data_IF_424413393439
#
_entry.id   IF_424413393439
#
_cell.length_a   1.000
_cell.length_b   1.000
_cell.length_c   1.000
_cell.angle_alpha   90.00
_cell.angle_beta   90.00
_cell.angle_gamma   90.00
#
_symmetry.space_group_name_H-M   'P 1'
#
loop_
_entity.id
_entity.type
_entity.pdbx_description
1 polymer ?
#
# COMPACT_ATOMS: atom_id res chain seq x y z
N UNK A 1 13.60 12.55 28.92
CA UNK A 1 14.04 11.47 28.46
C UNK A 1 12.96 10.43 28.89
N UNK A 2 12.00 9.85 27.90
CA UNK A 2 11.44 9.04 27.81
C UNK A 2 12.19 7.48 27.69
N UNK A 3 11.65 6.24 28.15
CA UNK A 3 12.03 4.92 27.54
C UNK A 3 10.81 4.62 27.02
N UNK A 4 10.67 4.43 25.74
CA UNK A 4 10.14 4.17 24.70
C UNK A 4 9.98 2.88 23.73
N UNK A 5 8.77 2.08 23.69
CA UNK A 5 9.10 0.41 23.20
C UNK A 5 8.33 0.71 21.89
N UNK A 6 9.20 -0.04 20.90
CA UNK A 6 8.90 -0.25 19.07
C UNK A 6 8.42 -1.06 19.47
N UNK A 7 6.86 -1.80 18.70
CA UNK A 7 6.65 -2.79 18.84
C UNK A 7 6.41 -2.82 17.51
N UNK A 8 7.33 -3.85 16.54
CA UNK A 8 7.46 -4.31 15.59
C UNK A 8 8.78 -3.92 14.57
N UNK A 9 9.83 -4.02 13.76
CA UNK A 9 10.44 -3.65 12.66
C UNK A 9 10.62 -3.53 11.77
N UNK A 10 9.42 -3.14 10.97
CA UNK A 10 8.96 -2.99 9.91
C UNK A 10 9.18 -1.20 9.15
N UNK A 11 9.17 -0.88 7.91
CA UNK A 11 9.49 0.62 7.76
C UNK A 11 8.73 0.98 8.40
N UNK A 12 7.67 1.50 9.05
CA UNK A 12 6.94 2.32 10.21
C UNK A 12 7.79 2.25 11.47
N UNK A 13 8.18 1.09 12.03
CA UNK A 13 8.93 1.06 13.06
C UNK A 13 10.07 1.15 13.47
N UNK A 14 11.17 1.17 12.13
CA UNK A 14 12.29 1.67 12.09
C UNK A 14 12.55 3.35 11.87
N UNK A 15 11.31 3.97 11.52
CA UNK A 15 11.03 5.34 11.16
C UNK A 15 10.61 5.85 12.87
N UNK A 16 9.80 5.40 12.94
CA UNK A 16 9.77 5.60 14.33
C UNK A 16 10.78 5.26 15.61
N UNK A 17 11.18 4.52 15.66
CA UNK A 17 12.70 4.44 15.82
C UNK A 17 13.79 5.80 16.14
N UNK A 18 13.55 6.13 14.93
CA UNK A 18 15.11 6.69 14.23
C UNK A 18 14.20 8.41 14.82
N UNK A 19 12.69 8.26 14.66
CA UNK A 19 12.34 9.69 15.05
C UNK A 19 12.33 10.10 16.65
N UNK A 20 12.28 8.73 17.15
CA UNK A 20 12.15 8.71 18.92
C UNK A 20 13.92 9.17 19.65
N UNK A 21 14.79 8.47 18.74
CA UNK A 21 15.38 8.74 18.93
C UNK A 21 16.16 10.24 18.50
N UNK A 22 16.23 10.45 17.70
CA UNK A 22 15.99 11.95 16.92
C UNK A 22 15.74 13.35 18.34
N UNK A 23 14.37 12.56 19.06
CA UNK A 23 13.70 13.63 19.52
C UNK A 23 14.57 13.42 21.21
N UNK A 24 16.04 12.72 21.60
CA UNK A 24 16.65 12.52 22.44
C UNK A 24 15.59 11.07 23.84
N UNK A 25 14.82 10.59 23.17
CA UNK A 25 14.01 9.42 24.35
C UNK A 25 15.05 8.30 24.19
N UNK A 26 15.25 7.12 25.00
CA UNK A 26 15.43 5.98 25.02
C UNK A 26 14.70 4.59 24.19
N UNK A 27 14.88 4.46 23.23
CA UNK A 27 14.47 3.77 22.51
C UNK A 27 14.82 2.07 22.64
N UNK A 28 13.59 1.43 23.20
CA UNK A 28 13.71 -0.45 23.14
C UNK A 28 12.79 -1.06 21.65
N UNK A 29 13.14 -1.92 21.69
CA UNK A 29 12.38 -2.73 20.39
C UNK A 29 12.42 -4.07 20.19
N UNK A 30 11.11 -4.18 20.25
CA UNK A 30 10.46 -5.42 20.16
C UNK A 30 10.20 -6.23 19.17
N UNK A 31 10.78 -6.81 18.13
CA UNK A 31 9.69 -7.99 16.95
C UNK A 31 9.90 -9.73 17.22
N UNK A 32 8.68 -9.66 16.89
CA UNK A 32 8.04 -11.68 16.63
C UNK A 32 8.83 -12.34 15.75
N UNK A 33 9.26 -11.81 15.02
CA UNK A 33 10.26 -12.21 13.73
C UNK A 33 11.98 -11.86 14.14
N UNK A 34 12.60 -13.53 14.12
CA UNK A 34 13.98 -13.35 14.36
C UNK A 34 14.22 -13.75 12.95
N UNK A 35 14.72 -13.15 11.98
CA UNK A 35 15.07 -13.36 10.63
C UNK A 35 16.64 -13.08 10.24
N UNK A 36 17.28 -13.22 9.07
CA UNK A 36 18.65 -12.39 8.90
C UNK A 36 18.11 -11.22 8.84
N UNK A 37 17.25 -10.15 7.74
CA UNK A 37 16.53 -9.16 7.42
C UNK A 37 16.53 -8.35 8.85
N UNK A 38 16.03 -8.92 9.90
CA UNK A 38 15.70 -8.00 10.98
C UNK A 38 16.67 -8.18 11.66
N UNK A 39 17.32 -8.86 12.16
CA UNK A 39 18.87 -9.06 12.73
C UNK A 39 19.56 -7.95 11.92
N UNK A 40 20.13 -7.71 10.70
CA UNK A 40 20.54 -6.75 9.70
C UNK A 40 19.88 -5.21 10.08
N UNK A 41 18.65 -5.28 9.86
CA UNK A 41 18.23 -3.86 10.32
C UNK A 41 18.50 -3.54 11.55
N UNK A 42 18.29 -4.39 12.64
CA UNK A 42 18.77 -4.20 13.92
C UNK A 42 19.98 -3.68 14.54
N UNK A 43 21.49 -4.32 13.31
CA UNK A 43 22.72 -3.70 13.32
C UNK A 43 22.91 -2.71 12.80
N UNK A 44 21.86 -2.20 11.77
CA UNK A 44 22.11 -0.98 11.19
C UNK A 44 21.60 0.34 12.45
N UNK A 45 20.80 0.31 13.05
CA UNK A 45 19.99 0.54 14.00
C UNK A 45 21.17 0.93 15.08
N UNK A 46 21.68 0.06 15.52
CA UNK A 46 22.94 -0.12 16.99
C UNK A 46 24.26 0.60 16.10
N UNK A 47 24.52 0.92 14.81
CA UNK A 47 25.77 0.89 14.39
C UNK A 47 25.20 2.96 14.20
N UNK A 48 24.08 2.83 13.86
CA UNK A 48 23.86 4.53 13.50
C UNK A 48 23.46 5.81 14.78
N UNK A 49 23.97 4.31 16.01
CA UNK A 49 23.34 4.59 17.35
C UNK A 49 21.98 5.31 17.86
N UNK A 50 21.10 4.73 17.20
CA UNK A 50 19.58 5.01 17.48
C UNK A 50 19.24 4.18 18.42
N UNK A 51 19.74 2.78 18.58
CA UNK A 51 19.55 1.90 19.78
C UNK A 51 20.63 1.26 20.37
N UNK A 52 20.44 0.91 21.17
CA UNK A 52 21.46 -0.12 22.14
C UNK A 52 21.85 -1.16 22.19
N UNK A 53 22.61 -2.14 21.98
CA UNK A 53 22.41 -3.11 21.71
C UNK A 53 21.90 -4.45 22.81
N UNK A 54 21.70 -3.58 24.03
CA UNK A 54 20.59 -4.09 25.22
C UNK A 54 19.09 -3.99 24.72
N UNK A 55 18.55 -3.56 24.19
CA UNK A 55 17.42 -2.58 24.07
C UNK A 55 16.80 -3.29 22.60
N UNK A 56 16.89 -4.34 22.51
CA UNK A 56 16.40 -5.23 21.38
C UNK A 56 16.33 -6.81 21.87
N UNK A 57 14.85 -6.81 21.35
CA UNK A 57 14.19 -8.13 21.73
C UNK A 57 13.75 -8.51 20.71
N UNK A 58 13.83 -10.03 20.38
CA UNK A 58 13.90 -10.74 18.85
C UNK A 58 13.33 -11.78 19.07
N UNK A 59 11.93 -12.77 18.36
CA UNK A 59 11.73 -14.24 18.58
C UNK A 59 10.10 -14.04 19.56
N UNK A 60 9.98 -12.34 20.45
CA UNK A 60 8.83 -12.30 21.10
C UNK A 60 8.78 -11.16 21.22
N UNK A 61 7.47 -10.78 22.12
CA UNK A 61 7.10 -9.48 22.95
C UNK A 61 6.98 -10.13 23.98
N UNK A 62 7.63 -9.86 25.43
CA UNK A 62 7.72 -9.89 26.57
C UNK A 62 7.19 -9.00 27.40
N UNK A 63 6.37 -9.01 28.42
CA UNK A 63 6.03 -7.94 29.74
C UNK A 63 7.28 -7.76 29.96
N UNK A 64 8.58 -8.28 30.22
CA UNK A 64 9.15 -7.75 31.07
C UNK A 64 10.18 -6.44 30.31
N UNK A 65 10.01 -6.89 29.07
CA UNK A 65 10.86 -6.04 28.08
C UNK A 65 10.11 -4.98 28.04
N UNK A 66 8.69 -4.91 27.87
CA UNK A 66 8.06 -3.43 27.91
C UNK A 66 7.70 -2.93 29.46
N UNK A 67 7.92 -3.49 30.44
CA UNK A 67 7.96 -2.79 31.64
C UNK A 67 8.93 -1.64 32.29
N UNK A 68 8.12 -0.67 32.85
CA UNK A 68 8.54 0.41 32.95
C UNK A 68 9.16 1.14 31.53
N UNK A 69 8.35 1.47 30.76
CA UNK A 69 8.32 2.26 29.47
C UNK A 69 7.58 3.04 29.94
N UNK A 70 7.67 4.51 29.57
CA UNK A 70 6.32 5.89 29.43
C UNK A 70 5.36 5.46 28.46
N UNK A 71 5.67 5.12 27.10
CA UNK A 71 5.00 5.24 25.71
C UNK A 71 5.44 3.40 25.20
N UNK A 72 4.37 3.23 24.59
CA UNK A 72 4.42 2.08 23.49
C UNK A 72 3.95 2.37 22.05
N UNK A 73 4.77 2.35 20.96
CA UNK A 73 4.73 2.51 19.99
C UNK A 73 4.32 1.18 18.90
N UNK A 74 3.15 0.91 18.51
CA UNK A 74 2.87 -0.06 17.71
C UNK A 74 2.90 0.18 16.02
N UNK A 75 3.85 -0.87 15.44
CA UNK A 75 4.05 -0.57 13.94
C UNK A 75 2.68 -1.05 13.44
N UNK A 76 2.00 -0.85 12.45
CA UNK A 76 0.65 -1.42 11.39
C UNK A 76 1.23 -2.86 11.40
N UNK A 77 0.02 -3.53 11.99
CA UNK A 77 -0.23 -4.69 11.79
C UNK A 77 0.54 -5.73 12.61
N UNK A 78 1.32 -4.97 13.77
CA UNK A 78 1.92 -5.54 15.04
C UNK A 78 1.10 -5.89 15.55
N UNK A 79 1.10 -7.15 16.76
CA UNK A 79 -0.48 -7.77 17.44
C UNK A 79 1.08 -7.18 19.02
N UNK A 80 0.14 -6.77 19.87
CA UNK A 80 0.10 -6.67 21.32
C UNK A 80 -0.26 -7.21 22.25
N UNK A 81 -0.22 -7.90 22.92
CA UNK A 81 -1.21 -8.89 23.84
C UNK A 81 -1.68 -8.21 24.79
N UNK A 82 -0.76 -7.87 25.74
CA UNK A 82 -1.20 -6.95 27.04
C UNK A 82 -0.21 -5.54 27.06
N UNK A 83 -0.49 -4.82 27.83
CA UNK A 83 0.00 -3.45 28.01
C UNK A 83 0.57 -3.17 29.42
N UNK A 84 -0.10 -3.62 30.18
CA UNK A 84 0.38 -3.60 31.70
C UNK A 84 -0.33 -1.80 31.96
N UNK A 85 -1.39 -1.36 31.78
CA UNK A 85 -1.52 0.43 31.84
C UNK A 85 -0.74 0.76 30.84
N UNK A 86 0.50 0.40 30.35
CA UNK A 86 0.99 1.76 29.57
C UNK A 86 0.57 2.24 28.32
N UNK A 87 0.45 3.67 27.91
CA UNK A 87 -0.09 4.33 26.81
C UNK A 87 0.24 3.41 25.63
N UNK A 88 -1.08 3.10 24.31
CA UNK A 88 -0.07 2.79 23.52
C UNK A 88 -0.55 3.66 22.35
N UNK A 89 -0.11 3.93 21.39
CA UNK A 89 -0.11 5.09 20.41
C UNK A 89 0.45 4.29 18.88
N UNK A 90 -0.35 4.50 17.61
CA UNK A 90 0.39 4.01 16.42
C UNK A 90 1.16 4.77 15.73
N UNK A 91 2.38 4.91 14.72
CA UNK A 91 3.30 5.36 14.30
C UNK A 91 2.92 6.63 13.60
N UNK A 92 1.72 6.43 13.14
CA UNK A 92 1.01 7.53 12.83
C UNK A 92 0.80 8.60 13.86
N UNK A 93 0.44 8.58 15.04
CA UNK A 93 -0.11 9.27 16.38
C UNK A 93 1.28 10.07 16.13
N UNK A 94 2.26 8.99 16.87
CA UNK A 94 3.49 9.51 17.12
C UNK A 94 4.13 11.13 15.91
N UNK A 95 4.39 10.35 14.35
CA UNK A 95 4.78 11.18 13.62
C UNK A 95 3.44 12.35 13.52
N UNK A 96 2.53 12.34 13.87
CA UNK A 96 1.22 13.59 13.53
C UNK A 96 2.06 14.29 14.57
N UNK A 97 1.85 14.03 16.31
CA UNK A 97 2.32 14.96 16.99
C UNK A 97 4.02 15.67 17.30
N UNK A 98 4.62 15.20 16.18
CA UNK A 98 5.63 16.00 15.53
C UNK A 98 5.69 16.65 14.28
N UNK A 99 4.72 16.64 13.23
CA UNK A 99 4.74 17.08 12.40
C UNK A 99 4.09 18.67 12.25
N UNK A 100 5.08 19.66 11.54
CA UNK A 100 4.91 20.82 11.81
C UNK A 100 3.90 21.71 10.59
N UNK A 101 3.59 20.90 9.59
CA UNK A 101 2.51 21.10 8.41
C UNK A 101 1.28 20.58 8.66
N UNK A 102 0.07 21.23 7.46
CA UNK A 102 -1.19 20.51 7.33
C UNK A 102 -1.02 19.09 7.02
N UNK A 103 -1.72 18.43 7.22
CA UNK A 103 -1.98 17.38 6.51
C UNK A 103 -3.45 16.88 5.60
N UNK A 104 -3.26 16.12 4.71
CA UNK A 104 -4.46 15.60 3.77
C UNK A 104 -4.03 14.20 4.21
N UNK A 105 -5.00 13.77 5.07
CA UNK A 105 -5.09 12.26 4.94
C UNK A 105 -6.41 11.21 4.01
N UNK A 106 -5.69 10.52 3.74
CA UNK A 106 -6.20 9.84 2.29
C UNK A 106 -6.59 8.51 2.97
N UNK A 107 -7.93 7.74 3.28
CA UNK A 107 -8.49 6.38 3.59
C UNK A 107 -9.74 5.79 2.64
N UNK A 108 -9.66 4.61 2.82
CA UNK A 108 -10.67 3.89 1.83
C UNK A 108 -10.63 2.27 2.17
N UNK A 109 -11.46 1.65 1.32
CA UNK A 109 -10.64 0.12 1.07
C UNK A 109 -9.56 0.07 -0.01
N UNK A 110 -10.60 0.80 -1.59
CA UNK A 110 -9.49 0.85 -2.49
C UNK A 110 -9.42 2.06 -2.83
N UNK A 111 -8.26 2.52 -4.05
CA UNK A 111 -8.14 3.86 -4.55
C UNK A 111 -7.21 5.00 -3.87
N UNK A 112 -7.00 4.31 -2.80
CA UNK A 112 -6.04 5.10 -1.58
C UNK A 112 -4.73 5.54 -2.68
N UNK A 113 -4.13 4.76 -2.69
CA UNK A 113 -2.75 5.04 -3.55
C UNK A 113 -3.13 5.85 -4.52
N UNK A 114 -3.61 5.73 -5.37
CA UNK A 114 -3.97 6.29 -6.81
C UNK A 114 -4.89 7.74 -6.41
N UNK A 115 -5.74 7.94 -5.14
CA UNK A 115 -5.84 9.76 -5.04
C UNK A 115 -4.71 10.46 -4.43
N UNK A 116 -3.69 9.58 -3.70
CA UNK A 116 -2.88 9.85 -2.55
C UNK A 116 -1.77 10.80 -3.57
N UNK A 117 -1.49 10.03 -4.96
CA UNK A 117 -0.38 9.96 -6.25
C UNK A 117 -0.98 11.25 -6.36
N UNK A 118 -1.97 11.28 -7.13
CA UNK A 118 -2.87 12.22 -7.49
C UNK A 118 -3.07 13.26 -7.17
N UNK A 119 -3.16 13.40 -6.12
CA UNK A 119 -3.37 14.74 -4.60
C UNK A 119 -1.79 15.28 -4.71
N UNK A 120 -1.06 14.57 -4.76
CA UNK A 120 1.03 14.70 -4.82
C UNK A 120 1.05 15.58 -5.98
N UNK A 121 0.82 14.71 -7.05
CA UNK A 121 1.40 15.77 -8.65
C UNK A 121 0.42 17.12 -9.01
N UNK A 122 -0.70 16.95 -8.13
CA UNK A 122 -1.66 18.29 -8.43
C UNK A 122 -0.94 19.20 -7.79
N UNK A 123 -0.71 19.31 -6.32
CA UNK A 123 -0.24 20.00 -5.70
C UNK A 123 1.31 20.64 -5.58
N UNK A 124 2.10 19.74 -6.22
CA UNK A 124 3.25 19.84 -6.80
C UNK A 124 2.98 21.84 -7.75
N UNK A 125 2.14 21.57 -8.75
CA UNK A 125 2.18 22.48 -9.65
C UNK A 125 2.01 24.40 -8.83
N UNK A 126 1.51 24.08 -7.50
CA UNK A 126 1.57 25.58 -6.47
C UNK A 126 2.35 25.66 -6.38
N UNK A 127 3.93 25.57 -6.75
CA UNK A 127 5.26 25.53 -6.41
C UNK A 127 5.50 25.35 -4.60
N UNK A 128 4.67 24.75 -3.95
CA UNK A 128 4.84 24.06 -2.82
C UNK A 128 5.85 23.12 -2.48
N UNK A 129 6.25 22.56 -1.22
CA UNK A 129 7.13 21.60 -0.99
C UNK A 129 6.06 20.63 -0.60
N UNK A 130 5.66 19.26 -1.20
CA UNK A 130 4.64 18.32 -1.01
C UNK A 130 5.18 17.11 -0.79
N UNK A 131 5.56 16.35 0.21
CA UNK A 131 5.29 15.48 0.61
C UNK A 131 4.28 14.01 0.77
N UNK A 132 4.51 13.53 -0.08
CA UNK A 132 3.26 12.20 -0.25
C UNK A 132 4.04 10.64 0.52
N UNK A 133 3.50 10.80 1.30
CA UNK A 133 4.01 9.55 2.21
C UNK A 133 2.69 8.56 3.00
N UNK A 134 3.00 7.46 3.83
CA UNK A 134 1.96 6.62 4.64
C UNK A 134 1.99 5.09 4.37
N UNK A 135 1.12 4.48 4.20
CA UNK A 135 1.22 3.20 4.09
C UNK A 135 1.31 3.19 2.40
N UNK A 136 2.15 4.43 1.80
CA UNK A 136 3.02 4.21 0.69
C UNK A 136 4.04 5.14 0.87
N UNK A 137 5.52 4.41 0.16
CA UNK A 137 6.57 5.20 0.17
C UNK A 137 7.04 4.81 1.62
N UNK A 138 7.35 5.72 2.02
CA UNK A 138 8.06 5.72 3.58
C UNK A 138 6.78 6.08 4.34
N UNK A 139 7.34 5.86 5.94
CA UNK A 139 6.67 5.99 6.67
C UNK A 139 6.35 7.38 7.13
N UNK A 140 5.41 8.44 7.68
CA UNK A 140 5.05 9.50 7.91
C UNK A 140 6.08 9.83 9.10
N UNK A 141 6.80 9.10 10.15
CA UNK A 141 7.67 9.41 10.79
C UNK A 141 9.09 9.16 9.89
N UNK A 142 9.40 8.61 8.92
CA UNK A 142 10.61 9.00 8.10
C UNK A 142 10.99 10.32 7.42
N UNK A 143 9.38 11.13 7.14
CA UNK A 143 9.71 12.21 6.72
C UNK A 143 9.48 13.48 7.52
N UNK A 144 9.47 13.36 8.89
CA UNK A 144 9.10 14.42 10.07
C UNK A 144 10.84 15.51 9.31
N UNK A 145 11.83 14.91 9.47
CA UNK A 145 12.65 15.81 9.49
C UNK A 145 12.96 17.07 7.99
N UNK A 146 12.22 16.16 7.34
CA UNK A 146 12.65 16.82 6.38
C UNK A 146 10.83 17.89 6.06
N UNK A 147 9.92 17.95 6.84
CA UNK A 147 8.63 18.37 6.73
C UNK A 147 9.01 19.80 7.17
N UNK A 148 8.81 20.89 6.47
CA UNK A 148 8.50 22.30 7.21
C UNK A 148 7.38 23.09 7.43
N UNK A 149 6.99 24.07 8.56
CA UNK A 149 5.31 24.20 8.25
C UNK A 149 4.63 24.84 7.57
N UNK A 150 5.35 24.69 6.04
CA UNK A 150 4.96 25.45 4.60
C UNK A 150 4.87 24.34 4.23
N UNK A 151 5.12 23.30 4.09
CA UNK A 151 5.07 22.18 2.97
C UNK A 151 3.63 21.60 3.30
N UNK A 152 3.47 20.61 1.88
CA UNK A 152 1.62 20.03 1.98
C UNK A 152 2.24 18.58 2.56
N UNK A 153 1.86 17.88 3.20
CA UNK A 153 1.89 16.63 3.90
C UNK A 153 0.31 16.10 3.36
N UNK A 154 0.75 14.60 2.46
CA UNK A 154 -0.37 13.76 1.95
C UNK A 154 -0.31 12.90 2.07
N UNK A 155 -1.20 11.96 2.95
CA UNK A 155 -0.80 10.46 3.87
C UNK A 155 -1.63 9.74 3.56
N UNK A 156 -1.27 8.69 3.00
CA UNK A 156 -1.95 7.27 2.65
C UNK A 156 -2.27 6.77 4.13
N UNK A 157 -3.62 6.14 4.41
CA UNK A 157 -3.59 5.92 5.76
C UNK A 157 -4.05 4.60 5.64
N UNK A 158 -3.75 3.44 6.38
CA UNK A 158 -4.84 2.39 6.39
C UNK A 158 -5.72 2.28 7.29
N UNK A 159 -6.68 1.42 7.73
CA UNK A 159 -7.44 1.12 9.31
C UNK A 159 -6.13 0.70 10.33
N UNK A 160 -5.45 0.04 10.10
CA UNK A 160 -4.78 -0.52 10.99
C UNK A 160 -3.63 0.77 11.63
N UNK A 161 -3.19 1.78 10.69
CA UNK A 161 -2.73 3.06 11.68
C UNK A 161 -3.55 3.70 12.21
N UNK A 162 -5.10 4.05 11.88
CA UNK A 162 -5.85 4.61 12.71
C UNK A 162 -6.25 3.62 13.99
N UNK A 163 -6.12 2.62 13.98
CA UNK A 163 -7.00 2.13 15.28
C UNK A 163 -5.94 2.88 16.15
N UNK A 164 -5.02 2.97 17.05
CA UNK A 164 -4.36 3.41 17.78
C UNK A 164 -3.49 4.93 17.44
N UNK A 165 -4.92 5.42 16.80
CA UNK A 165 -4.66 7.43 17.04
C UNK A 165 -5.87 7.46 18.00
N UNK A 166 -4.68 9.10 18.74
CA UNK A 166 -5.65 9.87 19.71
C UNK A 166 -5.89 11.17 19.33
N UNK A 167 -5.07 11.76 19.28
CA UNK A 167 -4.68 13.50 18.74
C UNK A 167 -5.55 13.51 17.22
N UNK A 168 -4.48 12.55 16.16
CA UNK A 168 -4.89 12.94 14.98
C UNK A 168 -5.76 13.51 14.03
N UNK A 169 -5.32 14.69 13.54
CA UNK A 169 -6.38 16.00 13.36
C UNK A 169 -5.67 16.62 11.78
N UNK A 170 -5.93 15.61 10.71
CA UNK A 170 -5.83 15.96 9.24
C UNK A 170 -6.89 17.71 9.12
N UNK A 171 -5.84 18.47 8.33
CA UNK A 171 -6.48 19.41 8.33
C UNK A 171 -8.06 19.19 7.02
N UNK A 172 -7.63 18.32 6.07
CA UNK A 172 -8.46 17.73 4.85
C UNK A 172 -8.26 16.34 5.28
N UNK A 173 -9.61 15.51 5.45
CA UNK A 173 -9.42 13.79 5.40
C UNK A 173 -10.48 13.37 4.14
N UNK A 174 -10.19 12.34 3.90
CA UNK A 174 -10.84 12.00 2.28
C UNK A 174 -11.70 9.96 2.83
N UNK A 175 -12.39 9.38 2.50
CA UNK A 175 -12.82 8.55 2.75
C UNK A 175 -13.56 8.22 1.34
N UNK A 176 -12.05 7.63 0.87
CA UNK A 176 -12.93 7.19 -1.04
C UNK A 176 -14.33 5.67 -0.54
N UNK A 177 -14.16 4.63 -0.04
CA UNK A 177 -15.12 3.59 -0.22
C UNK A 177 -14.96 2.91 0.95
N UNK A 178 -16.02 2.32 1.75
CA UNK A 178 -15.49 1.02 2.63
C UNK A 178 -16.46 -0.02 2.07
N UNK A 179 -15.85 -1.24 1.85
CA UNK A 179 -16.13 -2.25 1.74
C UNK A 179 -15.83 -3.15 2.29
N UNK A 180 -15.57 -4.80 2.32
CA UNK A 180 -15.53 -5.56 3.40
C UNK A 180 -13.91 -6.49 2.84
N UNK A 181 -13.06 -6.03 3.91
CA UNK A 181 -11.90 -6.02 3.56
C UNK A 181 -11.08 -6.70 5.09
N UNK A 182 -9.86 -7.09 4.95
CA UNK A 182 -9.24 -7.31 6.24
C UNK A 182 -10.17 -7.88 7.08
N UNK A 183 -11.35 -8.66 6.94
CA UNK A 183 -11.74 -9.80 8.29
C UNK A 183 -11.07 -10.82 9.05
N UNK A 184 -9.82 -10.67 7.95
CA UNK A 184 -8.48 -11.98 8.48
C UNK A 184 -8.14 -11.38 10.19
N UNK A 185 -8.30 -9.67 10.13
CA UNK A 185 -7.32 -8.64 11.21
C UNK A 185 -8.35 -8.12 11.90
N UNK A 186 -9.64 -7.61 11.51
CA UNK A 186 -10.63 -6.96 11.97
C UNK A 186 -11.39 -7.99 12.71
N UNK A 187 -12.34 -7.88 13.86
CA UNK A 187 -13.11 -9.35 13.99
C UNK A 187 -14.48 -8.89 13.36
N UNK A 188 -15.20 -8.01 12.67
CA UNK A 188 -16.33 -7.75 11.98
C UNK A 188 -15.90 -6.75 11.46
N UNK A 189 -16.95 -6.10 10.58
CA UNK A 189 -17.32 -4.81 9.47
C UNK A 189 -17.27 -4.23 10.06
N UNK A 190 -18.20 -4.06 11.43
CA UNK A 190 -17.88 -2.61 13.06
C UNK A 190 -16.86 -2.38 12.86
N UNK A 191 -16.16 -2.78 13.50
CA UNK A 191 -14.33 -2.79 13.84
C UNK A 191 -13.70 -2.24 12.90
N UNK A 192 -13.82 -2.45 11.57
CA UNK A 192 -13.22 -1.95 10.33
C UNK A 192 -13.30 -0.72 10.05
N UNK A 193 -15.00 -0.40 9.71
CA UNK A 193 -15.70 1.01 9.78
C UNK A 193 -14.82 1.54 11.24
N UNK A 194 -15.03 1.51 12.28
CA UNK A 194 -15.08 2.56 13.54
C UNK A 194 -13.42 3.00 13.18
N UNK A 195 -12.37 1.84 12.97
CA UNK A 195 -11.05 2.06 12.54
C UNK A 195 -10.59 3.37 11.91
N UNK A 196 -11.26 3.34 10.29
CA UNK A 196 -11.33 3.68 9.06
C UNK A 196 -12.06 5.68 9.94
N UNK A 197 -13.33 5.46 10.66
CA UNK A 197 -13.73 6.61 11.31
C UNK A 197 -13.13 7.18 11.65
N UNK A 198 -11.86 7.02 12.57
CA UNK A 198 -10.90 7.69 13.66
C UNK A 198 -9.80 8.57 12.51
N UNK A 199 -10.09 8.63 10.99
CA UNK A 199 -9.59 9.83 10.37
C UNK A 199 -10.16 10.92 10.34
N UNK A 200 -11.43 11.61 10.56
CA UNK A 200 -12.11 12.84 11.30
C UNK A 200 -12.31 12.78 12.62
N UNK A 201 -12.14 11.87 13.51
CA UNK A 201 -12.63 12.11 15.04
C UNK A 201 -12.58 13.26 15.83
N UNK A 202 -11.35 13.75 15.13
CA UNK A 202 -10.85 14.97 16.13
C UNK A 202 -10.98 16.29 15.21
N UNK A 203 -11.63 15.81 14.04
CA UNK A 203 -11.77 17.64 13.47
C UNK A 203 -12.73 17.92 14.07
N UNK A 204 -12.70 19.81 13.26
CA UNK A 204 -13.85 20.57 14.29
C UNK A 204 -14.35 21.16 12.28
N UNK A 205 -15.13 22.59 12.72
CA UNK A 205 -15.94 23.22 11.90
C UNK A 205 -14.40 23.77 10.82
N UNK A 206 -13.69 24.25 11.09
CA UNK A 206 -12.48 24.63 10.08
C UNK A 206 -11.99 23.48 9.13
N UNK A 207 -12.08 22.12 9.58
CA UNK A 207 -11.33 20.93 8.94
C UNK A 207 -12.47 20.46 7.69
N UNK A 208 -12.19 19.74 6.96
CA UNK A 208 -12.85 18.85 6.09
C UNK A 208 -12.47 17.85 5.75
N UNK A 209 -13.76 16.86 5.35
CA UNK A 209 -14.31 15.29 5.27
C UNK A 209 -14.70 15.65 4.09
N UNK A 210 -13.97 14.86 2.93
CA UNK A 210 -14.72 14.62 1.44
C UNK A 210 -14.86 13.21 1.80
N UNK A 211 -16.16 12.69 0.98
CA UNK A 211 -17.00 11.50 1.22
C UNK A 211 -17.64 11.07 -0.20
N UNK A 212 -17.69 10.04 -0.64
CA UNK A 212 -18.44 9.89 -1.94
C UNK A 212 -19.83 9.62 -1.99
N UNK A 213 -20.91 10.73 -1.99
CA UNK A 213 -21.95 10.29 -1.90
C UNK A 213 -23.02 8.87 -2.85
N UNK A 214 -22.21 8.19 -3.81
CA UNK A 214 -22.29 7.16 -3.70
C UNK A 214 -22.32 5.92 -3.37
N UNK A 215 -21.66 5.89 -1.92
CA UNK A 215 -21.04 5.33 -0.73
C UNK A 215 -22.27 5.03 -0.06
N UNK A 216 -23.01 3.77 0.13
CA UNK A 216 -24.03 3.91 1.19
C UNK A 216 -24.09 4.14 2.90
N UNK A 217 -22.49 4.36 3.57
CA UNK A 217 -22.60 4.65 4.91
C UNK A 217 -22.02 6.00 4.47
N UNK A 218 -22.18 7.17 3.55
CA UNK A 218 -21.24 8.43 3.35
C UNK A 218 -22.61 9.25 4.46
N UNK A 219 -23.87 8.91 4.11
CA UNK A 219 -24.84 9.84 4.92
C UNK A 219 -24.45 9.45 6.44
N UNK A 220 -24.73 8.43 6.92
CA UNK A 220 -24.47 8.17 8.16
C UNK A 220 -22.89 8.97 8.79
N UNK A 221 -22.17 8.81 7.69
CA UNK A 221 -20.85 9.29 8.58
C UNK A 221 -20.79 10.90 8.38
N UNK A 222 -21.32 11.49 7.57
CA UNK A 222 -21.42 12.85 7.49
C UNK A 222 -22.35 13.65 8.58
N UNK A 223 -23.27 12.00 9.03
CA UNK A 223 -24.27 12.86 10.43
C UNK A 223 -23.50 12.59 11.67
N UNK A 224 -22.66 12.00 11.81
CA UNK A 224 -21.39 12.14 12.56
C UNK A 224 -20.24 13.13 13.02
N UNK A 225 -20.53 13.88 11.75
CA UNK A 225 -19.28 14.80 11.53
C UNK A 225 -19.30 16.31 12.12
N UNK A 226 -18.20 16.59 12.96
CA UNK A 226 -18.24 17.93 13.36
C UNK A 226 -17.47 18.68 12.40
N UNK A 227 -16.46 18.31 11.56
CA UNK A 227 -16.71 19.33 10.07
C UNK A 227 -17.16 19.50 9.20
N UNK A 228 -16.75 20.19 8.44
CA UNK A 228 -17.29 20.76 6.94
C UNK A 228 -17.08 19.21 6.14
N UNK A 229 -18.21 18.65 5.47
CA UNK A 229 -18.78 17.71 4.77
C UNK A 229 -18.75 18.34 3.27
N UNK A 230 -17.75 17.97 2.45
CA UNK A 230 -18.02 17.85 0.92
C UNK A 230 -18.30 16.46 0.58
N UNK A 231 -18.95 16.16 -0.84
CA UNK A 231 -18.70 15.31 -1.40
C UNK A 231 -18.00 15.33 -3.09
N UNK A 232 -17.48 14.39 -3.35
CA UNK A 232 -16.25 14.46 -4.69
C UNK A 232 -17.20 14.61 -5.61
N UNK A 233 -18.61 13.82 -5.61
CA UNK A 233 -19.67 13.88 -6.68
C UNK A 233 -20.14 15.00 -6.99
N UNK A 234 -19.89 16.17 -6.24
CA UNK A 234 -20.22 17.60 -6.51
C UNK A 234 -19.62 18.14 -8.30
N UNK A 235 -18.56 17.72 -8.13
CA UNK A 235 -17.79 17.55 -9.84
C UNK A 235 -18.66 16.87 -10.91
N UNK A 236 -19.79 16.42 -10.65
CA UNK A 236 -20.86 16.11 -11.84
C UNK A 236 -20.83 16.88 -12.90
N UNK A 237 -20.25 18.07 -12.97
CA UNK A 237 -19.77 18.78 -14.27
C UNK A 237 -18.73 18.34 -14.77
N UNK A 238 -17.58 18.01 -14.47
CA UNK A 238 -16.70 17.51 -14.62
C UNK A 238 -16.76 16.21 -15.57
N UNK A 239 -17.67 15.36 -15.04
CA UNK A 239 -18.23 14.05 -15.32
C UNK A 239 -18.44 14.11 -16.84
N UNK A 240 -19.44 15.02 -17.05
CA UNK A 240 -20.00 15.94 -18.38
C UNK A 240 -19.57 16.16 -19.13
N UNK A 241 -18.39 17.23 -19.10
CA UNK A 241 -17.83 18.22 -19.62
C UNK A 241 -16.62 17.20 -20.11
N UNK A 242 -15.96 16.52 -19.41
CA UNK A 242 -14.54 15.95 -19.77
C UNK A 242 -14.68 14.38 -19.95
N UNK A 243 -15.72 13.58 -19.83
CA UNK A 243 -16.11 12.00 -19.43
C UNK A 243 -15.16 12.00 -18.68
N UNK A 244 -15.11 11.71 -17.43
CA UNK A 244 -13.97 11.51 -16.30
C UNK A 244 -15.09 10.57 -15.29
N UNK A 245 -15.32 9.33 -15.85
CA UNK A 245 -15.55 8.08 -14.85
C UNK A 245 -15.24 7.85 -13.99
N UNK A 246 -14.19 7.96 -13.39
CA UNK A 246 -13.07 7.46 -12.40
C UNK A 246 -12.92 8.31 -11.20
N UNK A 247 -13.97 7.74 -10.44
CA UNK A 247 -14.39 8.18 -8.65
C UNK A 247 -12.77 8.56 -8.29
N UNK A 248 -11.63 7.89 -8.41
CA UNK A 248 -10.64 8.25 -7.83
C UNK A 248 -10.00 9.62 -8.23
N UNK A 249 -10.40 10.05 -9.81
CA UNK A 249 -9.85 11.20 -10.15
C UNK A 249 -10.42 12.17 -9.93
N UNK A 250 -12.04 12.13 -9.63
CA UNK A 250 -13.18 13.44 -9.24
C UNK A 250 -12.66 13.51 -7.50
N UNK A 251 -12.13 12.36 -7.17
CA UNK A 251 -12.19 13.00 -5.41
C UNK A 251 -10.62 13.52 -5.21
N UNK A 252 -9.63 12.84 -6.23
CA UNK A 252 -7.78 13.74 -6.25
C UNK A 252 -8.61 15.70 -6.41
N UNK A 253 -9.39 15.33 -7.94
CA UNK A 253 -9.89 16.87 -8.46
C UNK A 253 -10.43 17.69 -7.08
N UNK A 254 -10.87 16.91 -6.95
CA UNK A 254 -12.44 17.55 -5.27
C UNK A 254 -10.70 18.25 -4.60
N UNK A 255 -10.08 17.63 -3.63
CA UNK A 255 -9.08 18.07 -2.98
C UNK A 255 -8.41 19.22 -3.54
N UNK A 256 -7.60 18.99 -4.89
CA UNK A 256 -6.72 19.82 -5.35
C UNK A 256 -7.18 21.28 -5.54
N UNK A 257 -8.50 21.19 -6.17
CA UNK A 257 -9.44 22.32 -6.37
C UNK A 257 -9.59 23.00 -5.16
N UNK A 258 -9.92 22.39 -3.63
CA UNK A 258 -9.39 22.84 -2.56
C UNK A 258 -8.52 23.87 -1.91
N UNK A 259 -7.44 22.95 -1.82
CA UNK A 259 -5.81 23.66 -2.38
C UNK A 259 -5.80 24.57 -3.40
N UNK A 260 -6.59 25.24 -4.23
CA UNK A 260 -6.47 26.23 -4.92
C UNK A 260 -5.65 25.75 -6.46
N UNK A 261 -5.74 24.93 -6.87
CA UNK A 261 -5.01 24.07 -8.33
C UNK A 261 -5.81 24.41 -8.90
N UNK A 262 -5.70 24.90 -10.34
CA UNK A 262 -6.55 25.56 -11.78
C UNK A 262 -7.11 23.65 -12.07
N UNK A 263 -7.94 24.03 -12.91
CA UNK A 263 -9.10 22.96 -13.47
C UNK A 263 -7.87 22.63 -14.74
N UNK A 264 -7.29 23.28 -15.54
CA UNK A 264 -6.53 22.99 -16.35
C UNK A 264 -4.96 22.14 -16.17
N UNK A 265 -4.22 22.42 -14.94
CA UNK A 265 -3.42 21.51 -14.21
C UNK A 265 -3.77 20.43 -13.53
N UNK A 266 -5.57 20.26 -12.96
CA UNK A 266 -5.92 18.64 -12.74
C UNK A 266 -5.85 17.55 -13.98
N UNK A 267 -6.61 18.66 -15.06
CA UNK A 267 -6.98 17.82 -16.18
C UNK A 267 -5.41 17.46 -16.79
N UNK A 268 -4.33 18.02 -16.87
CA UNK A 268 -3.37 18.01 -17.52
C UNK A 268 -2.69 16.86 -16.77
N UNK A 269 -2.50 16.69 -15.32
CA UNK A 269 -2.28 15.51 -14.49
C UNK A 269 -2.41 14.20 -14.91
N UNK A 270 -4.25 14.33 -14.74
CA UNK A 270 -5.06 12.54 -15.22
C UNK A 270 -4.84 12.31 -16.76
N UNK A 271 -4.79 13.04 -17.53
CA UNK A 271 -4.16 12.71 -19.20
C UNK A 271 -3.11 12.36 -19.13
N UNK A 272 -2.00 12.62 -17.86
CA UNK A 272 -0.44 12.22 -18.37
C UNK A 272 -0.17 11.22 -16.87
N UNK A 273 -1.47 10.85 -16.60
CA UNK A 273 -1.49 9.95 -15.55
C UNK A 273 -1.06 8.53 -16.30
N UNK A 274 -0.38 7.65 -16.10
CA UNK A 274 -0.10 6.51 -16.23
C UNK A 274 -0.35 4.70 -15.73
N UNK A 275 -0.89 5.33 -14.31
CA UNK A 275 -1.19 4.26 -13.35
C UNK A 275 -0.53 4.58 -12.14
N UNK A 276 -0.39 3.26 -11.18
CA UNK A 276 0.71 3.50 -9.89
C UNK A 276 1.60 2.43 -10.65
N UNK A 277 2.51 2.91 -10.35
CA UNK A 277 3.73 1.95 -10.72
C UNK A 277 3.85 0.80 -10.05
N UNK A 278 4.47 -0.56 -10.41
CA UNK A 278 3.88 -2.14 -9.34
C UNK A 278 2.38 -2.42 -9.54
N UNK A 279 1.23 -1.62 -9.66
CA UNK A 279 -0.53 -1.85 -9.73
C UNK A 279 -0.90 -1.72 -11.49
N UNK A 280 -1.24 -3.17 -11.61
CA UNK A 280 -1.40 -3.32 -12.99
C UNK A 280 -0.82 -2.13 -13.99
N UNK A 281 0.54 -2.06 -14.00
CA UNK A 281 1.33 -1.07 -14.88
C UNK A 281 1.23 -2.03 -15.70
N UNK A 282 1.27 -1.07 -17.25
CA UNK A 282 1.86 -1.61 -18.20
C UNK A 282 3.00 -1.46 -18.65
N UNK A 283 3.98 -2.39 -18.48
CA UNK A 283 5.16 -1.90 -19.11
C UNK A 283 5.83 -2.04 -20.27
N UNK A 284 5.27 -2.59 -21.28
CA UNK A 284 5.63 -2.75 -22.55
C UNK A 284 4.80 -3.98 -23.60
N UNK A 285 4.24 -3.08 -24.89
CA UNK A 285 3.59 -4.57 -25.86
C UNK A 285 4.66 -4.86 -26.86
N UNK A 286 5.21 -6.28 -26.84
CA UNK A 286 6.15 -6.96 -27.60
C UNK A 286 5.66 -7.89 -28.19
N UNK A 287 5.95 -7.84 -29.64
CA UNK A 287 5.23 -8.86 -30.61
C UNK A 287 3.54 -8.99 -30.62
N UNK A 288 2.82 -7.52 -29.95
CA UNK A 288 1.25 -7.34 -29.76
C UNK A 288 1.12 -8.68 -28.64
N UNK A 289 1.94 -8.56 -27.52
CA UNK A 289 1.61 -9.27 -26.02
C UNK A 289 2.03 -8.45 -25.17
N UNK A 290 0.82 -8.05 -24.54
CA UNK A 290 1.21 -6.72 -23.60
C UNK A 290 1.58 -7.50 -21.94
N UNK A 291 2.97 -6.97 -21.45
CA UNK A 291 3.28 -7.22 -20.50
C UNK A 291 2.57 -6.34 -18.99
N UNK A 292 1.71 -6.92 -18.42
CA UNK A 292 1.47 -5.93 -16.91
C UNK A 292 2.29 -6.35 -15.42
N UNK A 293 2.79 -5.30 -14.96
CA UNK A 293 3.71 -5.72 -13.74
C UNK A 293 2.70 -5.10 -12.51
N UNK A 294 1.89 -5.88 -11.95
CA UNK A 294 1.16 -6.15 -10.54
C UNK A 294 1.94 -6.40 -9.52
N UNK A 295 3.43 -6.69 -9.48
CA UNK A 295 4.34 -6.88 -8.40
C UNK A 295 3.64 -6.12 -6.90
N UNK A 296 2.56 -5.39 -6.45
CA UNK A 296 2.14 -4.77 -5.58
C UNK A 296 1.20 -5.71 -5.14
N UNK A 297 0.68 -6.95 -5.64
CA UNK A 297 -0.56 -7.88 -5.16
C UNK A 297 0.62 -8.96 -4.48
N UNK A 298 0.83 -8.30 -3.37
CA UNK A 298 1.76 -9.34 -2.10
C UNK A 298 0.17 -10.38 -1.41
N UNK A 299 -1.06 -10.37 -1.68
CA UNK A 299 -2.10 -11.08 -1.75
C UNK A 299 -2.90 -11.96 -2.12
N UNK A 300 -3.74 -13.04 -2.15
CA UNK A 300 -4.71 -13.95 -2.71
C UNK A 300 -5.80 -12.94 -3.47
N UNK A 301 -6.08 -11.81 -2.33
CA UNK A 301 -7.33 -10.69 -2.83
C UNK A 301 -6.86 -9.82 -3.82
N UNK A 302 -5.43 -9.59 -3.55
CA UNK A 302 -5.28 -8.40 -4.98
C UNK A 302 -5.10 -9.23 -5.86
N UNK A 303 -4.15 -10.30 -5.89
CA UNK A 303 -4.95 -11.24 -7.43
C UNK A 303 -6.25 -11.22 -7.89
N UNK A 304 -7.01 -11.51 -7.07
CA UNK A 304 -8.41 -12.11 -7.43
C UNK A 304 -8.74 -10.35 -7.87
N UNK A 305 -8.53 -9.14 -7.45
CA UNK A 305 -8.85 -8.07 -8.12
C UNK A 305 -8.20 -7.39 -9.18
N UNK A 306 -6.65 -8.10 -9.16
CA UNK A 306 -6.51 -7.91 -10.66
C UNK A 306 -6.66 -8.36 -11.94
N UNK A 307 -6.83 -9.74 -11.30
CA UNK A 307 -7.90 -10.63 -12.83
C UNK A 307 -9.59 -9.87 -12.28
N UNK A 308 -9.81 -9.60 -11.78
CA UNK A 308 -11.06 -8.68 -12.25
C UNK A 308 -11.12 -7.56 -12.77
N UNK A 309 -10.54 -6.64 -13.06
CA UNK A 309 -10.09 -5.54 -13.30
C UNK A 309 -9.38 -5.96 -14.98
N UNK A 310 -8.94 -7.31 -15.37
CA UNK A 310 -8.61 -7.37 -16.59
C UNK A 310 -9.27 -8.05 -17.55
N UNK A 311 -9.61 -8.29 -18.96
CA UNK A 311 -9.94 -8.85 -19.50
C UNK A 311 -9.29 -10.47 -19.94
N UNK A 312 -9.68 -11.15 -20.30
CA UNK A 312 -9.40 -12.89 -20.41
C UNK A 312 -8.06 -12.65 -21.47
N UNK A 313 -7.37 -14.00 -22.21
CA UNK A 313 -6.12 -14.24 -22.33
C UNK A 313 -5.16 -13.88 -21.49
N UNK A 314 -4.89 -14.12 -20.06
CA UNK A 314 -3.91 -14.12 -19.30
C UNK A 314 -2.86 -14.86 -19.11
N UNK A 315 -1.87 -14.65 -19.18
CA UNK A 315 -0.39 -15.76 -18.59
C UNK A 315 -0.04 -15.34 -17.24
N UNK A 316 -0.27 -16.06 -16.35
CA UNK A 316 -0.19 -15.21 -14.92
C UNK A 316 0.85 -15.70 -14.21
N UNK A 317 1.68 -15.09 -13.88
CA UNK A 317 3.00 -15.54 -13.28
C UNK A 317 2.58 -14.86 -11.45
N UNK A 318 2.87 -15.69 -10.63
CA UNK A 318 2.27 -15.94 -9.88
C UNK A 318 3.33 -17.18 -8.83
N UNK A 319 3.82 -15.95 -7.07
CA UNK A 319 4.35 -16.82 -6.24
C UNK A 319 5.53 -15.59 -5.37
N UNK A 320 6.53 -16.04 -4.76
CA UNK A 320 6.97 -15.88 -3.97
C UNK A 320 6.91 -16.18 -2.25
N UNK A 321 7.42 -15.59 -1.27
CA UNK A 321 7.33 -16.06 0.38
C UNK A 321 5.47 -16.43 0.39
N UNK A 322 5.53 -17.38 0.96
CA UNK A 322 3.96 -17.91 1.11
C UNK A 322 3.42 -17.20 2.40
N UNK A 323 2.67 -16.50 3.09
CA UNK A 323 2.10 -15.81 4.09
C UNK A 323 1.08 -15.97 4.69
N UNK A 324 0.16 -17.16 3.94
CA UNK A 324 -1.35 -17.91 4.44
C UNK A 324 -1.74 -17.16 2.83
N UNK A 325 -2.98 -17.59 3.05
CA UNK A 325 -3.90 -17.29 1.93
C UNK A 325 -4.72 -18.69 1.54
N UNK A 326 -5.87 -18.06 0.83
CA UNK A 326 -6.12 -19.67 -0.40
C UNK A 326 -6.77 -19.23 -1.45
N UNK A 327 -5.66 -19.76 -2.33
CA UNK A 327 -5.11 -19.81 -3.92
C UNK A 327 -6.12 -20.45 -4.20
N UNK A 328 -7.24 -21.36 -3.56
CA UNK A 328 -8.39 -21.80 -4.21
C UNK A 328 -9.94 -21.02 -4.40
N UNK A 329 -9.84 -19.43 -3.84
CA UNK A 329 -10.37 -18.59 -4.40
C UNK A 329 -10.32 -18.13 -5.33
N UNK A 330 -9.12 -18.40 -6.23
CA UNK A 330 -8.98 -17.95 -7.42
C UNK A 330 -9.28 -18.88 -8.61
N UNK A 331 -10.18 -19.90 -8.33
CA UNK A 331 -10.19 -20.65 -9.43
C UNK A 331 -10.99 -20.44 -10.47
N UNK A 332 -12.37 -19.83 -10.16
CA UNK A 332 -13.04 -19.13 -11.16
C UNK A 332 -12.25 -18.22 -11.89
N UNK A 333 -11.51 -17.25 -10.98
CA UNK A 333 -11.11 -16.31 -12.32
C UNK A 333 -10.33 -16.87 -13.62
N UNK A 334 -9.17 -17.76 -12.51
CA UNK A 334 -8.23 -18.50 -13.16
C UNK A 334 -8.98 -19.27 -14.71
N UNK A 335 -9.82 -19.81 -14.09
CA UNK A 335 -10.73 -20.76 -15.35
C UNK A 335 -11.28 -19.84 -16.74
N UNK A 336 -11.60 -18.70 -16.23
CA UNK A 336 -12.57 -18.04 -17.15
C UNK A 336 -11.29 -17.24 -18.12
N UNK A 337 -10.44 -16.81 -17.12
CA UNK A 337 -9.37 -15.68 -17.72
C UNK A 337 -7.78 -16.27 -17.77
N UNK A 338 -7.46 -17.26 -17.34
CA UNK A 338 -5.75 -17.24 -17.61
C UNK A 338 -6.04 -18.87 -18.32
N UNK A 339 -5.06 -18.54 -19.54
CA UNK A 339 -4.27 -19.74 -20.12
C UNK A 339 -3.86 -20.93 -19.80
N UNK A 340 -2.74 -19.66 -18.94
CA UNK A 340 -1.58 -21.08 -18.25
C UNK A 340 -1.04 -19.87 -16.72
N UNK A 341 -0.35 -21.00 -16.06
CA UNK A 341 0.11 -20.29 -14.25
C UNK A 341 1.46 -20.81 -14.53
N UNK A 342 2.21 -19.38 -14.27
CA UNK A 342 3.82 -19.81 -14.34
C UNK A 342 4.18 -19.53 -12.46
N UNK A 343 4.63 -20.70 -11.69
CA UNK A 343 4.40 -20.45 -10.29
C UNK A 343 6.19 -20.26 -10.13
N UNK A 344 6.44 -19.09 -9.24
CA UNK A 344 7.67 -19.01 -8.63
C UNK A 344 7.81 -19.41 -7.57
N UNK A 345 9.19 -19.02 -6.70
CA UNK A 345 9.77 -19.11 -5.55
C UNK A 345 9.37 -19.75 -4.47
N UNK A 346 8.97 -20.08 -3.17
CA UNK A 346 8.46 -20.84 -1.75
C UNK A 346 6.97 -21.54 -2.09
N UNK A 347 6.62 -20.29 -2.78
CA UNK A 347 5.25 -20.78 -2.44
C UNK A 347 4.23 -21.69 -4.01
N UNK A 348 5.40 -22.60 -5.12
CA UNK A 348 5.34 -22.93 -5.72
C UNK A 348 4.15 -24.45 -5.09
N UNK A 349 4.46 -25.12 -3.93
CA UNK A 349 3.88 -25.96 -4.01
C UNK A 349 2.25 -25.83 -3.52
N UNK A 350 2.18 -24.74 -2.93
CA UNK A 350 0.62 -23.96 -2.22
C UNK A 350 -0.52 -23.82 -3.56
N UNK A 351 0.49 -22.92 -4.56
CA UNK A 351 -0.22 -22.68 -5.82
C UNK A 351 -1.06 -23.83 -6.23
N UNK A 352 -0.33 -24.64 -6.90
CA UNK A 352 -0.27 -25.93 -7.16
C UNK A 352 -1.55 -27.00 -6.61
N UNK A 353 -1.31 -27.10 -5.17
CA UNK A 353 -2.38 -27.46 -4.38
C UNK A 353 -3.71 -26.84 -4.84
N UNK A 354 -3.68 -25.25 -4.26
CA UNK A 354 -4.90 -24.21 -4.32
C UNK A 354 -5.63 -24.37 -5.24
N UNK A 355 -4.99 -24.16 -6.79
CA UNK A 355 -5.03 -23.97 -8.44
C UNK A 355 -5.28 -25.54 -8.55
N UNK A 356 -5.06 -26.98 -8.36
CA UNK A 356 -5.70 -27.85 -8.60
C UNK A 356 -6.75 -28.29 -9.78
N UNK A 357 -6.71 -28.61 -10.90
CA UNK A 357 -7.33 -28.94 -11.60
C UNK A 357 -8.43 -27.88 -12.46
N UNK A 358 -7.30 -26.92 -12.10
CA UNK A 358 -8.06 -25.38 -12.99
C UNK A 358 -7.27 -25.19 -14.55
N UNK A 359 -5.92 -24.36 -14.45
CA UNK A 359 -5.43 -24.16 -16.09
C UNK A 359 -4.07 -24.87 -15.59
N UNK A 360 -2.86 -25.57 -16.23
CA UNK A 360 -1.63 -25.44 -16.54
C UNK A 360 -0.91 -25.06 -15.69
N UNK A 361 -0.33 -25.35 -14.49
CA UNK A 361 0.96 -24.71 -14.34
C UNK A 361 2.65 -24.76 -14.09
N UNK A 362 3.17 -24.28 -14.82
CA UNK A 362 4.26 -24.25 -14.81
C UNK A 362 5.18 -24.22 -13.67
N UNK A 363 6.27 -24.83 -12.99
CA UNK A 363 7.58 -24.04 -12.34
C UNK A 363 8.43 -23.43 -13.12
N UNK A 364 8.88 -22.57 -12.44
CA UNK A 364 10.45 -21.77 -12.72
C UNK A 364 11.12 -21.29 -11.75
N UNK A 365 12.40 -21.94 -11.66
CA UNK A 365 13.02 -21.21 -10.53
C UNK A 365 13.12 -19.77 -10.26
N UNK A 366 13.53 -19.01 -10.88
CA UNK A 366 13.87 -17.33 -11.13
C UNK A 366 12.54 -16.28 -12.16
N UNK A 367 12.38 -15.24 -11.94
CA UNK A 367 11.74 -14.20 -12.50
C UNK A 367 11.80 -14.07 -13.62
N UNK A 368 13.32 -14.23 -14.00
CA UNK A 368 13.78 -14.18 -15.52
C UNK A 368 12.85 -15.66 -16.39
N UNK A 369 13.38 -16.27 -15.91
CA UNK A 369 13.04 -17.77 -16.27
C UNK A 369 11.22 -17.45 -16.61
N UNK A 370 10.73 -17.23 -15.79
CA UNK A 370 9.37 -17.21 -15.72
C UNK A 370 8.67 -16.11 -16.66
N UNK A 371 9.62 -15.22 -16.87
CA UNK A 371 8.83 -13.94 -17.95
C UNK A 371 9.29 -14.73 -19.83
N UNK A 372 10.48 -15.22 -19.65
CA UNK A 372 10.58 -15.86 -20.75
C UNK A 372 9.83 -17.05 -21.29
N UNK A 373 9.56 -18.51 -20.22
CA UNK A 373 8.47 -19.33 -20.36
C UNK A 373 7.32 -18.50 -20.53
N UNK A 374 6.77 -17.51 -19.88
CA UNK A 374 5.43 -16.69 -20.53
C UNK A 374 5.46 -16.19 -22.04
N UNK A 375 6.41 -16.02 -22.59
CA UNK A 375 6.41 -14.87 -23.27
C UNK A 375 6.76 -15.86 -24.62
N UNK A 376 7.62 -17.18 -24.34
CA UNK A 376 7.42 -18.11 -25.45
C UNK A 376 5.87 -19.06 -26.06
N UNK A 377 5.10 -19.01 -24.84
CA UNK A 377 3.74 -19.48 -24.55
C UNK A 377 2.59 -18.46 -25.12
N UNK A 378 3.05 -17.56 -25.30
CA UNK A 378 1.99 -16.18 -25.69
C UNK A 378 1.74 -16.30 -27.03
N UNK A 379 0.71 -15.99 -27.10
CA UNK A 379 0.14 -16.01 -28.14
C UNK A 379 -0.72 -14.19 -28.47
N UNK A 380 -0.36 -13.59 -29.97
CA UNK A 380 -0.73 -11.83 -29.89
C UNK A 380 -2.04 -11.87 -29.45
N UNK A 381 -1.98 -10.86 -28.80
CA UNK A 381 -3.37 -10.16 -27.62
C UNK A 381 -3.48 -10.86 -26.54
N UNK A 382 -2.45 -11.58 -26.29
CA UNK A 382 -2.28 -12.34 -24.64
C UNK A 382 -1.77 -11.26 -23.41
N UNK A 383 -2.16 -11.32 -22.46
CA UNK A 383 -1.45 -10.48 -21.49
C UNK A 383 -0.73 -11.25 -20.50
N UNK A 384 0.78 -11.19 -20.78
CA UNK A 384 1.95 -11.71 -19.09
C UNK A 384 1.45 -10.58 -18.03
N UNK A 385 0.80 -11.32 -17.18
CA UNK A 385 0.66 -10.92 -15.68
C UNK A 385 1.28 -10.95 -14.94
N UNK A 386 2.12 -10.30 -14.11
CA UNK A 386 2.92 -10.56 -13.02
C UNK A 386 1.70 -10.09 -11.92
N UNK A 387 1.87 -11.04 -11.36
CA UNK A 387 0.21 -10.67 -9.92
C UNK A 387 0.66 -11.72 -9.18
N UNK A 388 1.57 -11.70 -7.99
CA UNK A 388 2.54 -12.76 -7.46
C UNK A 388 1.33 -13.57 -6.69
N UNK A 389 0.70 -12.98 -5.64
CA UNK A 389 -0.37 -13.02 -4.45
C UNK A 389 0.40 -13.66 -3.37
N UNK A 390 2.24 -13.15 -3.02
CA UNK A 390 2.99 -13.80 -2.01
C UNK A 390 3.88 -12.25 -1.89
N UNK A 391 4.40 -12.42 -0.81
CA UNK A 391 5.57 -11.39 -0.71
C UNK A 391 6.84 -11.43 -1.49
N UNK A 392 7.47 -10.76 -1.61
CA UNK A 392 8.99 -10.77 -2.53
C UNK A 392 9.88 -11.17 -1.87
N UNK A 393 10.05 -11.82 -0.07
CA UNK A 393 11.21 -11.81 0.34
C UNK A 393 12.36 -12.78 0.23
N UNK A 394 11.43 -13.93 -0.57
CA UNK A 394 12.82 -14.99 -0.90
C UNK A 394 13.72 -14.75 -1.80
N UNK A 395 13.20 -13.57 -2.93
CA UNK A 395 13.49 -13.99 -3.71
C UNK A 395 14.20 -11.80 -3.87
N UNK A 396 13.87 -11.29 -3.44
CA UNK A 396 13.99 -10.04 -3.80
C UNK A 396 13.89 -8.69 -2.07
N UNK A 397 14.30 -7.46 -1.85
CA UNK A 397 14.34 -7.01 -0.86
C UNK A 397 13.33 -6.46 -0.61
N UNK A 398 12.63 -6.19 -1.98
CA UNK A 398 10.81 -6.09 -1.62
C UNK A 398 9.91 -5.89 -3.04
N UNK A 399 8.48 -5.28 -2.63
CA UNK A 399 7.45 -6.23 -3.86
C UNK A 399 8.14 -4.69 -5.17
N UNK A 400 8.59 -3.77 -4.75
CA UNK A 400 9.38 -2.75 -5.67
C UNK A 400 10.33 -3.40 -6.29
N UNK A 401 11.13 -3.75 -6.02
CA UNK A 401 12.48 -4.48 -6.15
C UNK A 401 12.32 -5.64 -7.04
N UNK A 402 10.71 -6.41 -6.83
CA UNK A 402 10.63 -7.46 -7.65
C UNK A 402 9.77 -6.73 -9.40
N UNK A 403 9.47 -5.85 -8.87
CA UNK A 403 8.50 -5.19 -9.94
C UNK A 403 9.85 -4.50 -10.71
N UNK A 404 10.57 -4.12 -10.49
CA UNK A 404 11.86 -3.31 -11.13
C UNK A 404 12.49 -4.63 -11.97
N UNK A 405 12.84 -5.32 -11.26
CA UNK A 405 13.33 -6.44 -12.01
C UNK A 405 12.53 -7.45 -13.39
N UNK A 406 10.73 -7.02 -13.00
CA UNK A 406 10.46 -7.60 -13.86
C UNK A 406 10.06 -6.47 -15.15
N UNK A 407 10.20 -5.26 -14.54
CA UNK A 407 10.58 -4.12 -15.66
C UNK A 407 11.64 -4.13 -16.44
N UNK A 408 12.69 -4.54 -15.79
CA UNK A 408 14.00 -4.69 -16.67
C UNK A 408 14.13 -6.07 -17.64
N UNK A 409 13.87 -7.20 -16.91
CA UNK A 409 13.27 -8.40 -18.04
C UNK A 409 12.99 -7.64 -19.15
N UNK A 410 11.59 -7.62 -19.01
CA UNK A 410 10.47 -7.11 -20.44
C UNK A 410 11.22 -6.28 -21.23
N UNK A 411 12.13 -5.19 -20.40
CA UNK A 411 12.89 -4.37 -21.84
C UNK A 411 14.04 -4.86 -22.44
N UNK A 412 14.28 -5.45 -22.10
CA UNK A 412 15.88 -6.44 -22.45
C UNK A 412 14.77 -7.04 -23.28
N UNK A 413 13.91 -7.87 -23.77
CA UNK A 413 13.15 -8.48 -24.64
C UNK A 413 13.27 -7.97 -25.79
N UNK A 414 12.78 -6.50 -25.83
CA UNK A 414 12.94 -6.02 -26.91
C UNK A 414 13.91 -6.16 -28.13
N UNK A 415 15.08 -6.06 -27.66
CA UNK A 415 16.30 -6.07 -28.03
C UNK A 415 16.94 -8.09 -28.23
N UNK A 416 16.37 -8.82 -27.66
CA UNK A 416 16.34 -10.07 -27.88
C UNK A 416 15.83 -10.78 -29.50
N UNK A 417 16.66 -11.28 -30.03
CA UNK A 417 15.39 -11.58 -31.63
C UNK A 417 14.67 -13.25 -30.93
N UNK A 418 14.17 -12.96 -30.09
CA UNK A 418 13.16 -14.21 -29.31
C UNK A 418 12.14 -14.44 -30.72
N UNK A 419 11.93 -14.79 -31.58
CA UNK A 419 11.23 -14.78 -32.77
C UNK A 419 9.66 -15.86 -31.32
N UNK A 420 8.71 -15.50 -31.74
CA UNK A 420 7.56 -16.50 -31.21
C UNK A 420 7.56 -17.71 -32.62
N UNK A 421 7.33 -18.92 -31.76
CA UNK A 421 7.51 -19.71 -32.83
C UNK A 421 6.07 -19.53 -33.77
N UNK A 422 6.25 -19.58 -35.34
CA UNK A 422 5.49 -19.48 -36.35
C UNK A 422 4.70 -21.22 -36.34
N UNK A 423 3.76 -20.40 -35.48
CA UNK A 423 2.07 -21.71 -35.80
C UNK A 423 2.29 -21.82 -37.60
N UNK A 424 2.90 -22.10 -38.14
CA UNK A 424 2.78 -23.13 -39.38
C UNK A 424 1.83 -24.17 -39.18
N UNK A 425 0.56 -23.48 -40.09
CA UNK A 425 -1.31 -24.49 -40.07
C UNK A 425 -0.38 -25.73 -40.99
#
# INVERSE_FOLDING_TARGET
>A
MNKVVVVGLGRSGVGAAKLLAGRGDTVLITEIKDTPVVRDTVKELIKDGIIEQGNVELGCHTERFMKDSDLIVVSPGAKLAENNGIPVISELELAYSMCPAPIIAVTGTSGKTTVTTLIGQMLVSLGRDVIVCGNIGNPLSGEIKRIKKDSIVVVEVSSFQLERTRSFRPKTSIILNISENHLDRHSDMEEYVSAKLRIFSNQDADDVLFLNAMDKLSKKISDKSKCRVEFFDKYKDFRKRYHIENENFLAAMSVASLEGVSEDVMLKVISEFKGIEHRLEHVSTINGVDFINDSKATTVSSVEWALKSLDEKIILIMGGRYKGGDFSRLKDFVNKKVNYIIAIGEARPQIKKGLAGTKEIFEEEDLKKAVCAAFKKADKGDKILLSPGCSSFDMFKNYEDRGRVFKEIVLSLRGSRLRLPRNDT
#
